data_IF_944519029191
#
_entry.id   IF_944519029191
#
_cell.length_a   1.000
_cell.length_b   1.000
_cell.length_c   1.000
_cell.angle_alpha   90.00
_cell.angle_beta   90.00
_cell.angle_gamma   90.00
#
_symmetry.space_group_name_H-M   'P 1'
#
loop_
_entity.id
_entity.type
_entity.pdbx_description
1 polymer ?
#
# COMPACT_ATOMS: atom_id res chain seq x y z
N UNK A 1 -7.96 -10.81 -10.97
CA UNK A 1 -7.08 -9.71 -10.43
C UNK A 1 -5.96 -10.28 -10.98
N UNK A 2 -4.94 -9.63 -12.29
CA UNK A 2 -4.05 -10.61 -12.88
C UNK A 2 -2.63 -10.00 -12.07
N UNK A 3 -2.03 -10.75 -11.53
CA UNK A 3 -0.72 -10.10 -11.01
C UNK A 3 0.00 -10.14 -12.22
N UNK A 4 0.55 -8.55 -12.24
CA UNK A 4 1.43 -8.24 -12.69
C UNK A 4 3.30 -9.10 -12.85
N UNK A 5 3.82 -10.25 -13.44
CA UNK A 5 5.09 -10.92 -13.02
C UNK A 5 5.82 -9.78 -13.67
N UNK A 6 6.39 -9.12 -12.52
CA UNK A 6 7.80 -8.43 -13.18
C UNK A 6 8.68 -9.52 -12.82
N UNK A 7 9.52 -9.37 -14.06
CA UNK A 7 10.14 -10.41 -13.97
C UNK A 7 11.59 -9.75 -12.85
N UNK A 8 11.58 -10.61 -12.14
CA UNK A 8 12.94 -10.58 -10.81
C UNK A 8 14.59 -10.03 -11.28
N UNK A 9 14.76 -8.97 -11.53
CA UNK A 9 15.70 -8.25 -11.36
C UNK A 9 16.13 -7.83 -10.19
N UNK A 10 17.06 -8.25 -9.86
CA UNK A 10 17.98 -8.42 -8.39
C UNK A 10 17.76 -6.51 -8.28
N UNK A 11 16.79 -5.85 -7.86
CA UNK A 11 16.70 -4.98 -6.69
C UNK A 11 17.55 -4.34 -6.29
N UNK A 12 19.17 -4.07 -6.49
CA UNK A 12 20.45 -3.92 -5.61
C UNK A 12 20.53 -2.85 -4.52
N UNK A 13 19.22 -2.99 -3.38
CA UNK A 13 18.96 -2.24 -2.17
C UNK A 13 19.64 -3.25 -1.48
N UNK A 14 20.72 -2.28 -0.11
CA UNK A 14 21.25 -3.15 0.82
C UNK A 14 19.81 -2.04 1.92
N UNK A 15 20.08 -2.90 3.39
CA UNK A 15 19.25 -2.65 4.27
C UNK A 15 20.60 -1.69 5.11
N UNK A 16 20.51 -1.10 6.03
CA UNK A 16 21.32 -0.05 6.92
C UNK A 16 22.73 -1.74 7.70
N UNK A 17 21.89 -2.82 7.84
CA UNK A 17 23.24 -4.35 8.52
C UNK A 17 24.01 -4.39 7.19
N UNK A 18 24.09 -3.68 5.97
CA UNK A 18 24.34 -4.00 4.62
C UNK A 18 23.69 -5.77 4.11
N UNK A 19 22.82 -6.25 4.57
CA UNK A 19 22.30 -7.43 4.10
C UNK A 19 21.21 -6.96 2.68
N UNK A 20 21.31 -7.90 2.18
CA UNK A 20 20.38 -7.50 0.78
C UNK A 20 18.99 -7.31 0.93
N UNK A 21 17.97 -6.30 0.39
CA UNK A 21 16.50 -6.22 0.89
C UNK A 21 15.97 -7.54 -0.31
N UNK A 22 14.77 -8.17 0.72
CA UNK A 22 14.15 -9.30 0.12
C UNK A 22 13.03 -8.37 -0.43
N UNK A 23 12.39 -9.25 -1.61
CA UNK A 23 11.42 -9.01 -2.20
C UNK A 23 10.53 -10.31 -2.35
N UNK A 24 9.78 -10.66 -2.32
CA UNK A 24 8.72 -10.98 -2.10
C UNK A 24 7.42 -11.26 -3.09
N UNK A 25 6.55 -12.14 -3.50
CA UNK A 25 5.55 -11.84 -4.42
C UNK A 25 4.38 -12.50 -3.26
N UNK A 26 3.58 -11.33 -3.01
CA UNK A 26 2.10 -11.74 -2.26
C UNK A 26 0.99 -11.03 -2.43
N UNK A 27 0.00 -11.28 -1.74
CA UNK A 27 -0.79 -10.22 -1.40
C UNK A 27 -0.78 -9.62 0.17
N UNK A 28 -1.16 -8.77 0.04
CA UNK A 28 -1.47 -7.43 1.51
C UNK A 28 -1.88 -8.92 2.34
N UNK A 29 -3.29 -9.65 1.92
CA UNK A 29 -3.46 -10.25 2.68
C UNK A 29 -2.91 -11.46 3.52
N UNK A 30 -1.56 -12.14 2.56
CA UNK A 30 -0.84 -13.13 3.06
C UNK A 30 0.34 -12.81 3.53
N UNK A 31 0.88 -11.47 3.51
CA UNK A 31 1.94 -11.32 3.85
C UNK A 31 2.93 -12.16 4.02
N UNK A 32 3.48 -12.45 2.35
CA UNK A 32 4.74 -13.56 2.81
C UNK A 32 4.22 -14.92 2.93
N UNK A 33 2.90 -15.11 4.15
CA UNK A 33 2.99 -16.84 4.50
C UNK A 33 3.40 -17.98 3.51
N UNK A 34 3.01 -17.45 2.21
CA UNK A 34 3.02 -18.81 1.43
C UNK A 34 4.46 -18.51 0.77
N UNK A 35 6.03 -17.57 1.08
CA UNK A 35 6.93 -17.46 0.65
C UNK A 35 7.85 -18.81 1.14
N UNK A 36 9.42 -19.44 0.57
CA UNK A 36 10.06 -19.70 0.81
C UNK A 36 10.70 -19.14 1.96
N UNK A 37 10.60 -18.04 2.25
CA UNK A 37 10.66 -17.62 3.83
C UNK A 37 9.57 -16.40 4.31
N UNK A 38 8.73 -17.39 5.31
CA UNK A 38 7.74 -16.90 5.91
C UNK A 38 7.94 -15.72 6.79
N UNK A 39 6.93 -14.39 6.77
CA UNK A 39 7.17 -13.61 8.05
C UNK A 39 6.27 -14.47 9.21
N UNK A 40 7.81 -14.11 10.37
CA UNK A 40 7.11 -14.57 11.71
C UNK A 40 6.09 -13.47 12.82
N UNK A 41 5.88 -14.55 13.18
CA UNK A 41 4.53 -13.99 13.94
C UNK A 41 5.32 -12.50 15.14
N UNK A 42 4.60 -11.96 15.24
CA UNK A 42 5.47 -10.76 16.11
C UNK A 42 6.91 -10.36 15.48
N UNK A 43 7.34 -10.06 14.27
CA UNK A 43 8.40 -9.89 13.81
C UNK A 43 8.74 -8.26 13.00
N UNK A 44 7.74 -7.91 12.85
CA UNK A 44 7.31 -7.15 11.81
C UNK A 44 7.17 -5.93 13.12
N UNK A 45 8.53 -4.81 12.95
CA UNK A 45 8.31 -3.37 13.48
C UNK A 45 7.45 -2.32 12.59
N UNK A 46 7.11 -1.89 11.44
CA UNK A 46 6.45 -1.28 10.43
C UNK A 46 6.01 -2.33 9.25
N UNK A 47 4.28 -1.84 8.94
CA UNK A 47 4.21 -2.08 7.51
C UNK A 47 3.58 -0.93 6.73
N UNK A 48 4.46 -0.89 5.72
CA UNK A 48 3.79 0.40 4.59
C UNK A 48 3.12 0.27 3.63
N UNK A 49 1.85 0.73 3.44
CA UNK A 49 1.36 0.54 2.38
C UNK A 49 1.40 2.03 1.27
N UNK A 50 2.35 2.12 0.03
CA UNK A 50 2.26 3.59 -0.66
C UNK A 50 1.13 3.66 -1.41
N UNK A 51 0.13 3.83 -1.38
CA UNK A 51 -1.36 4.02 -2.56
C UNK A 51 -1.45 3.19 -3.27
N UNK A 52 -1.89 1.90 -2.13
CA UNK A 52 -1.93 0.64 -2.66
C UNK A 52 -3.39 0.11 -1.65
N UNK A 53 -3.39 0.68 -0.58
CA UNK A 53 -4.52 -0.12 0.70
C UNK A 53 -6.08 0.13 -0.42
N UNK A 54 -6.16 0.63 -1.27
CA UNK A 54 -7.63 0.74 -1.83
C UNK A 54 -8.11 -0.55 -2.61
N UNK A 55 -7.14 -1.39 -3.57
CA UNK A 55 -6.57 -2.29 -3.90
C UNK A 55 -6.91 -3.66 -2.44
N UNK A 56 -6.62 -3.68 -1.35
CA UNK A 56 -6.80 -4.62 -0.42
C UNK A 56 -7.96 -5.31 0.00
N UNK A 57 -8.45 -6.51 -0.09
CA UNK A 57 -9.32 -7.21 1.45
C UNK A 57 -8.59 -6.54 2.83
N UNK A 58 -9.28 -5.11 2.66
CA UNK A 58 -8.70 -4.76 4.38
C UNK A 58 -8.92 -5.59 5.58
N UNK A 59 -10.04 -6.27 5.52
CA UNK A 59 -10.39 -7.26 7.02
C UNK A 59 -9.56 -8.13 6.95
N UNK A 60 -9.20 -9.07 6.07
CA UNK A 60 -8.07 -10.23 5.74
C UNK A 60 -6.57 -9.03 6.37
N UNK A 61 -6.36 -8.05 5.56
CA UNK A 61 -5.22 -7.49 5.54
C UNK A 61 -5.31 -6.97 7.57
N UNK A 62 -5.65 -6.65 7.95
CA UNK A 62 -5.74 -6.47 9.30
C UNK A 62 -5.51 -7.35 10.24
N UNK A 63 -6.29 -8.79 9.90
CA UNK A 63 -5.93 -10.01 10.98
C UNK A 63 -4.28 -10.37 10.31
N UNK A 64 -3.67 -10.13 8.89
CA UNK A 64 -2.39 -10.82 9.00
C UNK A 64 -1.44 -10.06 9.29
N UNK A 65 -1.40 -8.52 9.29
CA UNK A 65 -1.09 -7.32 9.58
C UNK A 65 -1.18 -7.61 11.82
N UNK A 66 -1.88 -7.63 11.92
CA UNK A 66 -1.76 -7.82 13.48
C UNK A 66 -1.30 -9.49 13.77
N UNK A 67 -1.00 -10.41 12.82
CA UNK A 67 -0.27 -11.23 13.67
C UNK A 67 1.45 -11.17 13.58
N UNK A 68 1.72 -10.34 12.46
CA UNK A 68 3.13 -10.43 12.12
C UNK A 68 3.69 -9.02 12.85
N UNK A 69 2.86 -8.02 12.83
CA UNK A 69 3.11 -7.04 14.32
C UNK A 69 3.77 -6.88 15.42
N UNK A 70 4.81 -6.19 15.84
CA UNK A 70 5.19 -6.46 17.42
C UNK A 70 4.03 -5.51 18.01
N UNK A 71 3.99 -5.90 19.26
CA UNK A 71 2.75 -5.10 20.06
C UNK A 71 3.25 -3.78 20.15
N UNK A 72 2.28 -2.88 19.55
CA UNK A 72 2.55 -1.36 20.02
C UNK A 72 3.73 -0.88 18.44
N UNK A 73 3.69 -1.25 17.72
CA UNK A 73 4.05 -1.10 16.46
C UNK A 73 2.90 -0.62 15.67
N UNK A 74 3.03 0.03 14.28
CA UNK A 74 2.51 0.56 13.59
C UNK A 74 2.06 -0.02 12.23
N UNK A 75 0.75 0.58 11.93
CA UNK A 75 0.83 0.44 10.23
C UNK A 75 0.79 1.98 9.41
N UNK A 76 1.87 2.00 8.40
CA UNK A 76 1.74 3.65 7.61
C UNK A 76 1.17 3.26 6.45
N UNK A 77 -0.23 4.08 6.01
CA UNK A 77 -0.79 3.79 4.76
C UNK A 77 -0.39 5.40 4.36
N UNK A 78 0.29 5.76 3.12
CA UNK A 78 -0.35 6.91 2.38
C UNK A 78 -1.17 6.62 1.20
N UNK A 79 -2.30 7.24 1.71
CA UNK A 79 -3.53 7.47 1.05
C UNK A 79 -3.46 8.53 0.23
N UNK A 80 -3.98 8.74 -1.05
CA UNK A 80 -4.80 10.07 -1.75
C UNK A 80 -5.78 10.28 -1.15
N UNK A 81 -6.49 11.29 -1.02
CA UNK A 81 -7.92 11.83 -1.23
C UNK A 81 -8.10 12.48 -2.50
N UNK A 82 -9.36 12.88 -2.43
CA UNK A 82 -10.28 13.33 -4.07
C UNK A 82 -9.58 14.39 -4.55
N UNK A 83 -9.26 14.59 -5.66
CA UNK A 83 -8.95 16.12 -6.31
C UNK A 83 -9.16 17.34 -5.35
N UNK A 84 -8.25 18.18 -5.48
CA UNK A 84 -8.55 19.40 -5.01
C UNK A 84 -7.61 20.36 -6.24
N UNK A 85 -8.60 21.69 -6.85
CA UNK A 85 -7.61 22.42 -7.73
C UNK A 85 -7.39 23.58 -6.82
N UNK A 86 -5.95 23.95 -6.89
CA UNK A 86 -5.55 24.84 -6.52
C UNK A 86 -6.44 26.20 -6.57
N UNK A 87 -6.54 27.04 -5.57
CA UNK A 87 -7.58 28.56 -5.63
C UNK A 87 -6.60 29.54 -6.62
N UNK A 88 -5.62 29.30 -6.82
CA UNK A 88 -4.98 30.36 -7.73
C UNK A 88 -4.66 29.95 -9.64
N UNK A 89 -5.63 29.11 -9.82
CA UNK A 89 -6.05 28.20 -10.83
C UNK A 89 -7.48 29.29 -11.64
N UNK A 90 -7.30 29.43 -12.25
CA UNK A 90 -8.55 30.46 -12.97
C UNK A 90 -9.71 29.82 -13.01
N UNK A 91 -10.81 30.23 -12.96
CA UNK A 91 -11.83 29.66 -12.62
C UNK A 91 -12.06 27.96 -11.97
N UNK A 92 -11.03 28.03 -10.91
CA UNK A 92 -11.23 26.77 -9.87
C UNK A 92 -12.38 26.28 -9.77
N UNK A 93 -12.98 27.02 -8.90
CA UNK A 93 -14.76 26.87 -8.40
C UNK A 93 -14.84 25.54 -9.50
N UNK A 94 -15.16 26.37 -10.90
CA UNK A 94 -16.00 25.45 -11.87
C UNK A 94 -15.01 24.01 -12.19
N UNK A 95 -14.05 24.21 -12.50
CA UNK A 95 -13.25 22.83 -12.64
C UNK A 95 -13.16 22.21 -11.26
N UNK A 96 -13.37 22.50 -10.23
CA UNK A 96 -13.55 21.58 -9.13
C UNK A 96 -14.90 20.94 -9.13
N UNK A 97 -16.15 21.42 -8.97
CA UNK A 97 -17.33 21.54 -9.62
C UNK A 97 -17.61 19.98 -10.22
N UNK A 98 -16.94 20.05 -11.68
CA UNK A 98 -16.72 19.05 -12.71
C UNK A 98 -15.94 17.67 -11.77
N UNK A 99 -14.90 17.86 -11.36
CA UNK A 99 -13.92 16.84 -10.86
C UNK A 99 -14.90 16.17 -9.28
N UNK A 100 -15.41 17.57 -9.15
CA UNK A 100 -16.52 16.63 -7.63
C UNK A 100 -17.42 15.73 -8.30
N UNK A 101 -18.02 16.45 -9.47
CA UNK A 101 -18.98 15.52 -10.30
C UNK A 101 -18.54 14.25 -10.60
N UNK A 102 -17.76 14.29 -11.37
CA UNK A 102 -16.91 13.27 -11.51
C UNK A 102 -16.71 11.98 -10.99
N UNK A 103 -15.91 12.54 -9.60
CA UNK A 103 -16.17 11.72 -8.91
C UNK A 103 -17.24 10.80 -8.11
N UNK A 104 -17.75 11.73 -7.59
CA UNK A 104 -19.07 11.09 -7.16
C UNK A 104 -19.95 10.12 -8.34
N UNK A 105 -20.13 10.79 -9.89
CA UNK A 105 -20.54 9.83 -10.70
C UNK A 105 -19.70 8.02 -11.40
N UNK A 106 -18.30 8.13 -11.34
CA UNK A 106 -17.30 6.98 -11.16
C UNK A 106 -16.37 6.49 -10.09
N UNK A 107 -16.12 7.22 -9.12
CA UNK A 107 -15.29 6.46 -8.07
C UNK A 107 -16.45 6.23 -7.34
N UNK A 108 -16.12 4.42 -7.62
CA UNK A 108 -16.77 3.79 -6.61
C UNK A 108 -15.75 3.64 -5.59
#
# INVERSE_FOLDING_TARGET
MKAVQIHSLPLDGTISTSEPIRYDISTAEAISASASLPIQDNSVDQIAAAISAHWFDIASFWLSAARVLNLGCSVIMCTSGGYRIHPSVPTHQAIQAEVDETENKYAM
#
